data_IF_289065665874
#
_entry.id   IF_289065665874
#
_cell.length_a   1.000
_cell.length_b   1.000
_cell.length_c   1.000
_cell.angle_alpha   90.00
_cell.angle_beta   90.00
_cell.angle_gamma   90.00
#
_symmetry.space_group_name_H-M   'P 1'
#
loop_
_entity.id
_entity.type
_entity.pdbx_description
1 polymer ?
#
# COMPACT_ATOMS: atom_id res chain seq x y z
N UNK A 1 7.05 17.98 -4.42
CA UNK A 1 7.93 17.85 -3.52
C UNK A 1 7.00 16.26 -3.17
N UNK A 2 8.73 15.22 -3.43
CA UNK A 2 7.79 13.97 -3.58
C UNK A 2 7.77 13.27 -2.19
N UNK A 3 7.36 12.19 -1.83
CA UNK A 3 7.03 11.39 -0.50
C UNK A 3 7.89 11.32 0.30
N UNK A 4 9.17 11.25 -0.46
CA UNK A 4 10.40 11.83 0.20
C UNK A 4 10.38 13.03 0.81
N UNK A 5 10.38 14.37 0.01
CA UNK A 5 10.44 15.46 0.56
C UNK A 5 9.70 16.21 1.32
N UNK A 6 8.05 15.21 1.55
CA UNK A 6 7.10 15.21 2.66
C UNK A 6 7.70 15.01 3.82
N UNK A 7 8.16 13.51 4.15
CA UNK A 7 8.99 13.10 5.59
C UNK A 7 10.25 13.46 5.63
N UNK A 8 10.13 15.15 5.70
CA UNK A 8 12.06 14.95 5.24
C UNK A 8 11.77 16.30 6.32
N UNK A 9 12.27 16.11 7.43
CA UNK A 9 12.10 17.15 8.54
C UNK A 9 13.95 17.08 9.42
N UNK A 10 14.32 18.39 8.88
CA UNK A 10 15.21 18.29 9.61
C UNK A 10 15.17 19.26 10.66
N UNK A 11 14.59 19.91 10.81
CA UNK A 11 14.58 21.00 12.73
C UNK A 11 13.39 20.40 12.98
N UNK A 12 13.21 20.40 14.82
CA UNK A 12 12.37 19.89 15.41
C UNK A 12 10.89 20.86 15.00
N UNK A 13 11.04 22.09 14.71
CA UNK A 13 10.32 22.83 14.50
C UNK A 13 9.15 22.63 13.31
N UNK A 14 8.85 21.44 13.05
CA UNK A 14 8.04 20.68 11.76
C UNK A 14 8.09 21.75 10.95
N UNK A 15 9.35 22.04 10.17
CA UNK A 15 9.90 23.09 9.32
C UNK A 15 10.03 21.84 7.59
N UNK A 16 9.31 21.83 6.84
CA UNK A 16 9.47 20.65 5.89
C UNK A 16 10.28 21.28 4.50
N UNK A 17 11.01 21.12 4.27
CA UNK A 17 12.03 21.15 2.83
C UNK A 17 12.57 20.10 1.96
N UNK A 18 13.05 20.76 0.59
CA UNK A 18 12.92 19.39 -0.42
C UNK A 18 14.18 19.24 0.03
N UNK A 19 14.72 17.87 -0.15
CA UNK A 19 16.03 16.76 0.33
C UNK A 19 17.12 18.05 -0.39
N UNK A 20 17.12 18.31 -1.74
CA UNK A 20 17.74 19.12 -2.30
C UNK A 20 17.68 20.51 -2.05
N UNK A 21 16.88 21.10 -1.61
CA UNK A 21 16.66 22.29 -0.52
C UNK A 21 17.80 22.84 0.64
N UNK A 22 17.58 21.17 1.64
CA UNK A 22 18.42 21.39 2.39
C UNK A 22 19.68 21.37 2.39
N UNK A 23 20.13 20.42 1.56
CA UNK A 23 21.68 20.18 1.03
C UNK A 23 22.14 21.92 0.35
N UNK A 24 21.52 22.69 0.14
CA UNK A 24 21.95 24.12 -0.11
C UNK A 24 21.80 24.55 0.83
N UNK A 25 20.74 24.44 1.75
CA UNK A 25 20.85 25.56 3.11
C UNK A 25 22.19 25.43 4.09
N UNK A 26 22.49 23.96 3.53
CA UNK A 26 23.74 23.40 4.61
C UNK A 26 24.66 24.09 4.44
N UNK A 27 24.83 24.26 3.30
CA UNK A 27 26.40 24.42 2.30
C UNK A 27 26.64 26.09 2.72
N UNK A 28 25.36 27.12 2.45
CA UNK A 28 25.41 28.33 2.93
C UNK A 28 25.19 28.84 4.15
N UNK A 29 24.17 28.54 4.97
CA UNK A 29 23.39 29.10 6.17
C UNK A 29 23.42 28.17 7.43
N UNK A 30 23.71 26.50 7.05
CA UNK A 30 23.38 25.40 8.12
C UNK A 30 22.53 25.70 9.03
N UNK A 31 21.49 26.64 9.04
CA UNK A 31 20.71 27.35 9.39
C UNK A 31 19.09 26.92 9.14
N UNK A 32 17.83 26.49 10.23
CA UNK A 32 16.71 26.57 9.70
C UNK A 32 15.79 27.54 9.48
N UNK A 33 15.12 27.67 7.86
CA UNK A 33 14.41 28.90 7.56
C UNK A 33 13.43 29.51 8.39
N UNK A 34 12.58 28.28 9.84
CA UNK A 34 11.97 28.58 10.22
C UNK A 34 12.37 28.94 12.03
N UNK A 35 13.16 27.78 12.45
CA UNK A 35 13.36 28.33 14.16
C UNK A 35 14.63 29.11 13.91
N UNK A 36 15.70 28.91 12.55
CA UNK A 36 16.99 29.67 12.70
C UNK A 36 18.06 28.34 13.52
N UNK A 37 17.43 27.38 14.33
CA UNK A 37 18.72 26.55 15.14
C UNK A 37 19.62 25.80 14.20
N UNK A 38 20.74 25.79 14.29
CA UNK A 38 21.87 25.24 13.33
C UNK A 38 21.72 23.92 13.09
N UNK A 39 21.37 23.31 11.72
CA UNK A 39 20.95 21.78 11.74
C UNK A 39 22.46 20.97 12.67
N UNK A 40 22.24 20.02 13.27
CA UNK A 40 22.82 19.10 14.08
C UNK A 40 23.08 17.61 12.78
N UNK A 41 24.01 17.64 12.23
CA UNK A 41 23.99 16.40 10.81
C UNK A 41 24.47 15.69 11.02
N UNK A 42 24.48 15.26 12.83
CA UNK A 42 24.68 13.87 12.97
C UNK A 42 23.04 13.52 14.00
N UNK A 43 22.34 14.80 13.60
CA UNK A 43 21.18 14.30 14.43
C UNK A 43 19.58 14.53 13.36
N UNK A 44 19.77 13.70 11.79
CA UNK A 44 18.77 14.08 11.44
C UNK A 44 17.67 13.51 12.56
N UNK A 45 16.20 14.31 12.67
CA UNK A 45 15.41 14.12 13.19
C UNK A 45 14.51 12.69 13.09
N UNK A 46 14.60 11.67 13.37
CA UNK A 46 13.33 10.94 13.41
C UNK A 46 12.70 10.92 14.74
N UNK A 47 11.12 11.32 13.86
CA UNK A 47 10.23 11.37 14.91
C UNK A 47 10.29 10.12 16.05
N UNK A 48 10.27 10.20 16.71
CA UNK A 48 10.23 8.73 17.62
C UNK A 48 8.71 7.91 17.42
N UNK A 49 7.54 8.78 17.21
CA UNK A 49 6.51 8.11 16.87
C UNK A 49 6.61 7.36 15.66
N UNK A 50 6.77 7.83 14.85
CA UNK A 50 7.14 7.14 13.08
C UNK A 50 8.05 5.62 13.46
N UNK A 51 9.14 6.37 14.38
CA UNK A 51 9.97 4.82 14.72
C UNK A 51 9.65 3.52 15.92
N UNK A 52 8.81 3.89 16.87
CA UNK A 52 7.76 2.90 16.85
C UNK A 52 6.72 2.60 16.31
N UNK A 53 5.63 2.82 15.43
CA UNK A 53 5.01 2.74 14.58
C UNK A 53 5.65 1.32 13.51
N UNK A 54 7.17 2.07 13.16
CA UNK A 54 7.56 1.28 11.73
C UNK A 54 7.66 -0.02 12.85
N UNK A 55 8.58 0.17 13.82
CA UNK A 55 9.03 -0.97 14.88
C UNK A 55 7.80 -2.28 15.06
N UNK A 56 6.81 -1.77 15.35
CA UNK A 56 5.35 -2.57 16.09
C UNK A 56 4.97 -3.45 14.62
N UNK A 57 5.29 -2.60 13.68
CA UNK A 57 4.78 -3.17 12.14
C UNK A 57 5.63 -4.43 11.88
N UNK A 58 7.01 -3.92 11.85
CA UNK A 58 8.07 -5.03 11.21
C UNK A 58 7.84 -6.21 12.28
N UNK A 59 7.57 -5.72 13.55
CA UNK A 59 6.92 -7.19 14.41
C UNK A 59 6.16 -7.92 14.12
N UNK A 60 5.12 -6.86 13.80
CA UNK A 60 3.26 -7.98 13.62
C UNK A 60 4.02 -8.59 11.72
N UNK A 61 4.68 -7.76 10.89
CA UNK A 61 4.69 -8.72 9.95
C UNK A 61 5.75 -10.27 10.28
N UNK A 62 6.93 -9.99 11.00
CA UNK A 62 7.89 -11.35 11.56
C UNK A 62 6.70 -12.15 12.23
N UNK A 63 5.89 -11.79 13.32
CA UNK A 63 4.82 -12.65 13.99
C UNK A 63 4.13 -13.61 12.97
N UNK A 64 3.10 -12.58 12.23
CA UNK A 64 2.51 -13.11 10.91
C UNK A 64 3.17 -14.39 9.94
N UNK A 65 4.32 -14.16 9.36
CA UNK A 65 4.98 -15.05 8.83
C UNK A 65 5.56 -16.12 9.49
N UNK A 66 5.89 -16.06 10.94
CA UNK A 66 6.14 -17.31 11.17
C UNK A 66 4.93 -18.45 11.77
N UNK A 67 3.45 -17.39 11.84
CA UNK A 67 2.61 -18.47 12.11
C UNK A 67 2.35 -19.34 10.99
N UNK A 68 2.02 -18.67 9.68
CA UNK A 68 2.13 -19.46 8.47
C UNK A 68 3.16 -20.29 8.51
N UNK A 69 4.38 -20.41 8.53
CA UNK A 69 5.25 -21.15 8.20
C UNK A 69 5.13 -22.86 9.13
N UNK A 70 4.80 -22.19 10.43
CA UNK A 70 4.28 -23.52 11.39
C UNK A 70 2.99 -24.32 11.29
N UNK A 71 2.35 -23.80 10.13
CA UNK A 71 0.94 -24.51 9.70
C UNK A 71 0.95 -24.82 8.73
N UNK A 72 1.98 -25.01 7.85
CA UNK A 72 2.36 -25.54 6.75
C UNK A 72 2.83 -26.82 6.97
N UNK A 73 3.47 -27.17 7.85
CA UNK A 73 4.25 -27.93 8.39
C UNK A 73 3.47 -29.49 9.12
N UNK A 74 1.76 -29.03 9.04
CA UNK A 74 1.47 -29.86 10.17
C UNK A 74 0.41 -30.34 8.88
N UNK A 75 0.08 -29.64 7.75
CA UNK A 75 -1.37 -30.18 7.18
C UNK A 75 -0.85 -30.42 5.80
N UNK A 76 -0.18 -31.35 5.74
CA UNK A 76 0.27 -32.45 4.39
C UNK A 76 0.91 -33.67 4.87
N UNK A 77 -0.92 -34.23 5.49
CA UNK A 77 -0.75 -35.75 5.22
C UNK A 77 -1.92 -36.17 4.68
N UNK A 78 -2.03 -37.06 3.99
CA UNK A 78 -3.43 -37.79 3.06
C UNK A 78 -4.24 -36.96 2.46
N UNK A 79 -3.51 -36.92 1.12
CA UNK A 79 -4.81 -38.27 -0.18
C UNK A 79 -3.69 -38.17 -1.41
N UNK A 80 -3.88 -40.10 -1.09
CA UNK A 80 -2.68 -40.80 -1.87
C UNK A 80 -2.78 -40.62 -3.41
N UNK A 81 -1.61 -41.10 -4.26
CA UNK A 81 -1.63 -41.07 -5.36
C UNK A 81 -3.03 -41.87 -5.60
N UNK A 82 -3.51 -42.13 -7.14
CA UNK A 82 -3.87 -43.10 -7.93
C UNK A 82 -3.84 -42.65 -9.07
N UNK A 83 -2.80 -43.32 -9.57
CA UNK A 83 -2.35 -43.74 -11.31
C UNK A 83 -3.35 -44.71 -11.36
N UNK A 84 -4.14 -43.91 -12.28
CA UNK A 84 -4.70 -44.75 -13.22
C UNK A 84 -4.40 -44.15 -14.50
N UNK A 85 -3.63 -45.25 -15.56
CA UNK A 85 -3.31 -44.98 -16.96
C UNK A 85 -3.82 -44.47 -17.70
N UNK A 86 -3.21 -43.83 -18.82
CA UNK A 86 -3.45 -43.63 -20.64
C UNK A 86 -4.65 -43.93 -20.81
N UNK A 87 -5.49 -43.04 -21.71
CA UNK A 87 -5.87 -43.59 -23.13
C UNK A 87 -6.45 -42.11 -23.81
N UNK A 88 -6.10 -42.38 -25.05
CA UNK A 88 -5.91 -41.78 -26.43
C UNK A 88 -7.10 -41.86 -26.99
N UNK A 89 -7.46 -40.08 -26.75
CA UNK A 89 -8.81 -40.42 -28.36
C UNK A 89 -8.87 -39.21 -28.55
N UNK A 90 -7.83 -38.47 -29.88
CA UNK A 90 -7.90 -37.60 -30.20
C UNK A 90 -9.71 -37.69 -31.36
N UNK A 91 -10.96 -37.16 -31.49
CA UNK A 91 -11.33 -36.56 -32.72
C UNK A 91 -11.91 -35.36 -32.38
N UNK A 92 -11.98 -34.50 -33.57
CA UNK A 92 -12.24 -32.98 -33.40
C UNK A 92 -14.45 -32.88 -33.07
N UNK A 93 -14.24 -31.40 -32.91
CA UNK A 93 -14.61 -30.46 -33.66
C UNK A 93 -15.24 -28.97 -33.19
N UNK A 94 -14.89 -27.99 -33.62
CA UNK A 94 -15.97 -26.72 -33.84
C UNK A 94 -15.93 -25.74 -32.51
N UNK A 95 -15.05 -24.86 -32.71
CA UNK A 95 -15.00 -23.10 -32.49
C UNK A 95 -15.92 -22.52 -32.42
N UNK A 96 -16.22 -22.19 -31.08
CA UNK A 96 -16.52 -20.51 -30.77
C UNK A 96 -16.16 -20.05 -29.75
N UNK A 97 -15.21 -19.05 -30.28
CA UNK A 97 -14.67 -17.60 -29.87
C UNK A 97 -16.09 -16.94 -29.04
N UNK A 98 -16.28 -16.70 -27.61
CA UNK A 98 -16.89 -15.80 -27.02
C UNK A 98 -16.31 -15.46 -25.61
N UNK A 99 -16.24 -13.91 -25.95
CA UNK A 99 -15.09 -12.93 -25.05
C UNK A 99 -15.90 -12.66 -24.09
N UNK A 100 -15.65 -12.11 -22.46
CA UNK A 100 -15.87 -12.60 -21.42
C UNK A 100 -17.01 -10.90 -21.09
N UNK A 101 -18.28 -11.90 -20.26
CA UNK A 101 -19.58 -10.81 -20.16
C UNK A 101 -19.36 -10.13 -18.85
N UNK A 102 -19.08 -8.96 -19.17
CA UNK A 102 -19.24 -7.62 -18.32
C UNK A 102 -20.46 -7.85 -17.37
N UNK A 103 -20.01 -7.62 -15.71
CA UNK A 103 -21.11 -7.74 -14.49
C UNK A 103 -21.87 -6.18 -14.10
N UNK A 104 -22.42 -5.95 -15.14
CA UNK A 104 -23.09 -4.02 -14.37
C UNK A 104 -24.23 -4.34 -13.72
N UNK A 105 -23.56 -4.19 -12.27
CA UNK A 105 -24.48 -4.37 -11.14
C UNK A 105 -25.61 -2.77 -11.50
N UNK A 106 -26.98 -3.07 -12.15
CA UNK A 106 -27.81 -2.42 -12.12
C UNK A 106 -28.70 -2.58 -11.10
N UNK A 107 -28.41 -2.02 -10.07
CA UNK A 107 -29.85 -2.01 -8.42
C UNK A 107 -30.56 -0.99 -8.85
N UNK A 108 -31.71 -1.25 -9.82
CA UNK A 108 -33.11 -0.57 -10.07
C UNK A 108 -33.55 -0.11 -8.37
N UNK A 109 -33.65 0.98 -7.62
CA UNK A 109 -35.43 1.29 -7.03
C UNK A 109 -35.56 2.88 -7.53
N UNK A 110 -36.72 2.30 -7.66
CA UNK A 110 -37.64 3.62 -8.17
C UNK A 110 -38.78 4.21 -6.84
N UNK A 111 -39.51 5.53 -6.74
CA UNK A 111 -40.44 5.57 -6.02
C UNK A 111 -39.26 7.13 -5.58
N UNK A 112 -39.98 8.23 -5.71
CA UNK A 112 -41.16 9.06 -6.63
C UNK A 112 -40.95 10.17 -6.26
N UNK A 113 -42.04 10.67 -7.57
CA UNK A 113 -42.37 12.17 -7.95
C UNK A 113 -42.96 12.82 -6.84
N UNK A 114 -42.70 14.26 -6.69
CA UNK A 114 -43.47 15.46 -7.31
C UNK A 114 -42.54 16.31 -6.68
N UNK A 115 -42.44 17.63 -7.45
CA UNK A 115 -42.90 18.55 -8.02
C UNK A 115 -43.72 19.89 -7.41
N UNK A 116 -43.13 21.23 -7.01
CA UNK A 116 -42.28 21.89 -8.35
C UNK A 116 -42.57 23.56 -8.02
N UNK A 117 -42.48 24.44 -8.91
CA UNK A 117 -42.48 25.78 -9.09
C UNK A 117 -42.14 26.86 -8.18
N UNK A 118 -41.14 27.88 -8.43
CA UNK A 118 -41.35 29.06 -8.80
C UNK A 118 -40.79 30.41 -7.56
N UNK A 119 -39.76 30.74 -7.63
CA UNK A 119 -39.97 32.10 -7.27
C UNK A 119 -40.90 32.90 -6.51
N UNK A 120 -40.45 34.08 -6.51
CA UNK A 120 -39.82 35.34 -6.59
C UNK A 120 -38.12 35.38 -5.85
#
# INVERSE_FOLDING_TARGET
MDATDLAFHPCRCNYTTCIWCFSEINRVSKRCPGCRIPYDVDKIHVDPNELKQKEMLLQSIKRNQQQHRSAQQHGGKDRGASSVTEDAVGDTVDAATTLPGHNTNTTRQQHGRKGGTNQP
#
